data_IF_737662162933
#
_entry.id   IF_737662162933
#
_cell.length_a   1.000
_cell.length_b   1.000
_cell.length_c   1.000
_cell.angle_alpha   90.00
_cell.angle_beta   90.00
_cell.angle_gamma   90.00
#
_symmetry.space_group_name_H-M   'P 1'
#
loop_
_entity.id
_entity.type
_entity.pdbx_description
1 polymer ?
#
# COMPACT_ATOMS: atom_id res chain seq x y z
N UNK A 1 -22.22 -6.92 -20.77
CA UNK A 1 -21.22 -6.00 -20.83
C UNK A 1 -20.22 -6.05 -22.05
N UNK A 2 -20.25 -5.14 -22.75
CA UNK A 2 -18.99 -5.25 -23.97
C UNK A 2 -18.00 -5.54 -23.70
N UNK A 3 -16.97 -5.89 -24.57
CA UNK A 3 -15.28 -5.54 -24.36
C UNK A 3 -15.06 -4.07 -24.50
N UNK A 4 -15.99 -3.20 -25.05
CA UNK A 4 -15.74 -1.38 -24.78
C UNK A 4 -16.18 -1.20 -23.55
N UNK A 5 -17.03 -1.73 -23.16
CA UNK A 5 -17.43 -1.23 -21.51
C UNK A 5 -16.50 -1.92 -19.97
N UNK A 6 -16.09 -2.69 -20.63
CA UNK A 6 -14.76 -3.91 -19.84
C UNK A 6 -13.58 -2.81 -19.45
N UNK A 7 -13.07 -2.58 -20.82
CA UNK A 7 -12.29 -1.51 -21.22
C UNK A 7 -11.96 -0.57 -20.30
N UNK A 8 -13.35 0.18 -20.13
CA UNK A 8 -13.16 1.50 -19.20
C UNK A 8 -13.74 0.91 -17.71
N UNK A 9 -13.70 0.14 -17.19
CA UNK A 9 -14.12 0.04 -15.58
C UNK A 9 -12.21 0.64 -15.24
N UNK A 10 -12.53 1.63 -13.99
CA UNK A 10 -11.75 1.89 -13.14
C UNK A 10 -11.41 1.39 -12.08
N UNK A 11 -10.72 0.02 -11.88
CA UNK A 11 -10.20 -0.79 -11.37
C UNK A 11 -9.18 0.39 -9.46
N UNK A 12 -9.11 -0.13 -8.83
CA UNK A 12 -8.71 0.56 -7.61
C UNK A 12 -7.21 0.76 -8.09
N UNK A 13 -6.51 1.75 -7.65
CA UNK A 13 -4.68 1.97 -7.77
C UNK A 13 -4.33 2.06 -6.55
N UNK A 14 -3.85 1.15 -5.78
CA UNK A 14 -3.23 0.77 -4.65
C UNK A 14 -2.10 1.81 -4.41
N UNK A 15 -1.38 2.11 -5.17
CA UNK A 15 0.05 2.65 -5.00
C UNK A 15 -0.49 4.11 -4.77
N UNK A 16 -1.48 5.14 -6.18
CA UNK A 16 -1.53 6.15 -5.81
C UNK A 16 -2.78 6.36 -4.64
N UNK A 17 -3.25 5.90 -4.27
CA UNK A 17 -4.31 5.76 -2.98
C UNK A 17 -3.48 5.63 -1.64
N UNK A 18 -2.66 4.98 -1.20
CA UNK A 18 -1.92 5.11 -0.21
C UNK A 18 -0.65 6.06 -0.17
N UNK A 19 -0.19 6.94 -1.18
CA UNK A 19 0.59 8.00 -1.77
C UNK A 19 -0.03 8.91 -1.33
N UNK A 20 -1.93 9.35 -1.59
CA UNK A 20 -2.52 9.94 -1.07
C UNK A 20 -2.73 10.02 0.24
N UNK A 21 -2.51 8.79 0.77
CA UNK A 21 -3.35 8.50 2.71
C UNK A 21 -2.06 9.20 3.43
N UNK A 22 -0.75 8.37 2.99
CA UNK A 22 0.46 8.98 3.26
C UNK A 22 0.82 10.04 3.34
N UNK A 23 0.60 11.22 2.12
CA UNK A 23 0.56 12.43 2.44
C UNK A 23 -0.27 13.10 3.10
N UNK A 24 -1.89 12.96 3.36
CA UNK A 24 -2.59 13.27 4.04
C UNK A 24 -2.38 13.37 5.76
N UNK A 25 -1.94 11.91 6.40
CA UNK A 25 -1.50 11.68 7.18
C UNK A 25 -0.09 12.65 7.55
N UNK A 26 1.03 12.23 6.69
CA UNK A 26 1.56 13.42 6.67
C UNK A 26 1.90 14.89 7.22
N UNK A 27 0.67 15.52 6.81
CA UNK A 27 0.05 16.98 6.71
C UNK A 27 -0.30 16.94 8.06
N UNK A 28 -0.83 16.21 8.20
CA UNK A 28 -1.28 15.80 10.45
C UNK A 28 -0.44 15.43 11.76
N UNK A 29 0.51 15.29 10.82
CA UNK A 29 1.84 14.97 11.49
C UNK A 29 2.74 16.43 11.85
N UNK A 30 3.82 15.91 13.19
CA UNK A 30 4.73 16.63 13.70
C UNK A 30 6.32 16.81 12.64
N UNK A 31 5.96 15.66 11.88
CA UNK A 31 7.22 15.77 11.05
C UNK A 31 7.70 16.41 9.84
N UNK A 32 9.22 16.91 9.92
CA UNK A 32 9.47 17.46 8.78
C UNK A 32 10.63 17.07 8.05
N UNK A 33 11.15 17.33 7.08
CA UNK A 33 12.50 16.42 6.71
C UNK A 33 13.34 17.83 6.29
N UNK A 34 13.20 18.49 7.01
CA UNK A 34 14.57 19.82 7.03
C UNK A 34 15.71 19.13 7.77
N UNK A 35 16.88 19.39 6.90
CA UNK A 35 18.14 19.17 7.37
C UNK A 35 18.14 17.31 7.52
N UNK A 36 17.15 16.61 7.46
CA UNK A 36 17.47 15.18 7.31
C UNK A 36 17.55 14.93 5.92
N UNK A 37 18.76 13.53 6.04
CA UNK A 37 18.84 12.80 4.71
C UNK A 37 17.80 11.72 3.95
N UNK A 38 17.56 10.97 3.17
CA UNK A 38 16.79 10.09 2.47
C UNK A 38 16.58 8.99 3.55
N UNK A 39 17.50 8.09 4.10
CA UNK A 39 17.03 7.38 4.70
C UNK A 39 16.79 7.84 6.32
N UNK A 40 17.10 9.08 7.11
CA UNK A 40 16.20 9.59 7.98
C UNK A 40 14.48 9.96 7.64
N UNK A 41 14.67 10.36 6.45
CA UNK A 41 13.22 10.93 6.07
C UNK A 41 12.24 9.54 5.79
N UNK A 42 12.99 8.46 5.37
CA UNK A 42 12.42 7.07 5.18
C UNK A 42 11.72 6.40 6.46
N UNK A 43 12.86 6.47 7.68
CA UNK A 43 12.33 5.95 8.49
C UNK A 43 11.35 6.78 9.81
N UNK A 44 11.30 7.64 9.12
CA UNK A 44 10.11 8.94 9.95
C UNK A 44 8.94 8.27 9.23
N UNK A 45 8.69 8.35 7.95
CA UNK A 45 7.81 7.83 7.15
C UNK A 45 7.32 6.35 7.38
N UNK A 46 8.04 5.90 7.17
CA UNK A 46 7.98 4.41 7.61
C UNK A 46 7.32 3.48 9.73
N UNK A 47 7.63 4.77 10.46
CA UNK A 47 6.97 4.59 11.33
C UNK A 47 5.76 5.25 11.53
N UNK A 48 5.44 6.74 10.69
CA UNK A 48 4.28 7.47 10.75
C UNK A 48 3.36 6.58 9.88
N UNK A 49 3.62 5.55 8.91
CA UNK A 49 2.66 4.04 8.08
C UNK A 49 2.44 3.24 9.04
N UNK A 50 3.05 2.56 10.31
CA UNK A 50 2.82 2.12 11.28
C UNK A 50 2.41 1.81 12.13
N UNK A 51 2.37 3.91 12.74
CA UNK A 51 1.60 4.08 13.35
C UNK A 51 0.08 4.34 13.59
N UNK A 52 -0.13 4.76 12.10
CA UNK A 52 -1.23 4.54 10.98
C UNK A 52 -1.91 3.84 10.62
N UNK A 53 -1.18 2.81 10.73
CA UNK A 53 -1.97 1.43 10.35
C UNK A 53 -2.26 1.41 8.76
N UNK A 54 -1.49 1.93 8.16
CA UNK A 54 -1.98 2.02 6.51
C UNK A 54 -2.18 1.13 5.68
N UNK A 55 -1.41 -0.06 6.23
CA UNK A 55 -1.51 -1.20 5.43
C UNK A 55 -2.49 -2.38 6.22
N UNK A 56 -3.08 -2.08 6.91
CA UNK A 56 -4.44 -2.60 8.26
C UNK A 56 -3.33 -3.95 8.72
N UNK A 57 -1.96 -4.29 8.38
CA UNK A 57 -0.86 -5.45 9.12
C UNK A 57 -1.52 -5.51 10.58
N UNK A 58 -1.14 -4.28 11.20
CA UNK A 58 -1.52 -4.01 12.76
C UNK A 58 -2.66 -4.59 13.30
N UNK A 59 -4.09 -4.22 12.40
CA UNK A 59 -5.50 -4.58 13.06
C UNK A 59 -5.63 -5.82 12.61
N UNK A 60 -4.86 -6.62 11.29
CA UNK A 60 -5.43 -7.60 10.28
C UNK A 60 -6.50 -7.20 8.91
N UNK A 61 -6.84 -6.10 9.22
CA UNK A 61 -7.63 -5.55 7.86
C UNK A 61 -7.45 -3.43 7.84
N UNK A 62 -7.35 -3.24 6.36
CA UNK A 62 -7.55 -1.91 6.22
C UNK A 62 -8.85 -1.78 6.27
N UNK A 63 -9.60 -2.26 5.64
CA UNK A 63 -11.20 -2.39 4.98
C UNK A 63 -12.15 -2.19 6.52
N UNK A 64 -11.80 -2.83 6.93
CA UNK A 64 -12.32 -3.72 8.22
C UNK A 64 -13.64 -4.12 7.58
N UNK A 65 -13.78 -5.03 6.34
CA UNK A 65 -14.93 -5.16 5.49
C UNK A 65 -14.80 -6.06 4.09
N UNK A 66 -14.69 -7.43 3.65
CA UNK A 66 -14.09 -8.62 2.70
C UNK A 66 -14.01 -7.87 1.50
N UNK A 67 -15.71 -7.52 1.34
CA UNK A 67 -16.61 -7.32 0.15
C UNK A 67 -15.66 -6.00 -0.39
N UNK A 68 -15.43 -4.76 0.25
CA UNK A 68 -14.47 -3.80 0.08
C UNK A 68 -13.06 -4.26 -0.63
N UNK A 69 -12.50 -4.73 0.01
CA UNK A 69 -11.10 -5.24 0.00
C UNK A 69 -10.65 -6.28 -1.26
N UNK A 70 -11.60 -6.92 -1.35
CA UNK A 70 -12.26 -7.90 -2.62
C UNK A 70 -12.43 -7.38 -3.85
N UNK A 71 -13.15 -6.29 -3.65
CA UNK A 71 -13.58 -5.00 -4.84
C UNK A 71 -12.01 -4.36 -5.17
N UNK A 72 -10.84 -4.72 -4.10
CA UNK A 72 -9.75 -3.05 -4.72
C UNK A 72 -8.73 -4.08 -5.18
N UNK A 73 -9.06 -5.17 -5.06
CA UNK A 73 -8.19 -6.66 -5.71
C UNK A 73 -8.50 -6.98 -7.56
N UNK A 74 -9.80 -6.70 -7.63
CA UNK A 74 -9.85 -6.74 -8.79
C UNK A 74 -9.50 -6.01 -9.85
N UNK A 75 -8.73 -6.58 -10.21
CA UNK A 75 -7.91 -6.05 -11.59
C UNK A 75 -6.39 -6.34 -11.24
N UNK A 76 -5.97 -6.38 -9.86
CA UNK A 76 -4.78 -6.24 -9.04
C UNK A 76 -4.30 -7.39 -8.36
N UNK A 77 -4.47 -8.53 -9.14
CA UNK A 77 -4.00 -10.06 -8.85
C UNK A 77 -2.50 -9.76 -9.17
N UNK A 78 -2.07 -9.37 -10.36
CA UNK A 78 -0.48 -9.13 -10.16
C UNK A 78 0.15 -8.96 -9.30
N UNK A 79 -0.23 -7.50 -8.64
CA UNK A 79 0.20 -7.28 -7.15
C UNK A 79 0.53 -8.03 -6.18
N UNK A 80 -1.13 -8.84 -6.14
CA UNK A 80 -0.46 -10.39 -5.10
C UNK A 80 0.30 -11.35 -5.32
N UNK A 81 0.44 -11.62 -6.82
CA UNK A 81 1.82 -12.60 -7.03
C UNK A 81 2.68 -11.73 -6.92
N UNK A 82 2.89 -10.46 -7.00
CA UNK A 82 4.61 -9.63 -6.69
C UNK A 82 4.63 -9.87 -5.46
N UNK A 83 3.93 -9.97 -4.40
CA UNK A 83 3.75 -9.18 -3.13
C UNK A 83 4.09 -11.02 -2.42
N UNK A 84 3.52 -12.26 -3.21
CA UNK A 84 3.71 -13.40 -2.83
C UNK A 84 5.21 -13.94 -2.98
N UNK A 85 5.82 -13.43 -4.01
CA UNK A 85 7.22 -13.41 -4.64
C UNK A 85 8.38 -12.84 -3.81
N UNK A 86 8.09 -11.82 -3.31
CA UNK A 86 8.55 -10.90 -2.40
C UNK A 86 8.82 -11.49 -1.39
N UNK A 87 7.83 -12.02 -0.31
CA UNK A 87 7.46 -12.11 0.90
C UNK A 87 7.91 -14.12 0.72
N UNK A 88 8.80 -14.51 -0.34
CA UNK A 88 9.48 -15.67 -0.53
C UNK A 88 7.76 -17.21 0.24
N UNK A 89 6.84 -16.69 -0.66
CA UNK A 89 5.50 -17.67 -0.11
C UNK A 89 4.98 -18.02 -1.58
N UNK A 90 4.96 -19.54 -1.56
CA UNK A 90 5.15 -20.25 -2.35
C UNK A 90 3.68 -20.36 -3.35
N UNK A 91 2.71 -19.93 -2.54
CA UNK A 91 1.17 -19.60 -2.75
C UNK A 91 0.01 -19.39 -1.68
N UNK A 92 -1.15 -19.12 -2.17
CA UNK A 92 -2.12 -18.99 -1.27
C UNK A 92 -2.65 -20.17 -1.13
N UNK A 93 -1.83 -20.99 -0.15
CA UNK A 93 -2.14 -22.34 0.15
C UNK A 93 -2.56 -22.32 1.22
N UNK A 94 -2.66 -21.52 1.97
CA UNK A 94 -3.57 -20.76 3.73
C UNK A 94 -4.84 -20.56 3.23
N UNK A 95 -5.84 -21.00 3.84
CA UNK A 95 -7.09 -20.67 3.81
C UNK A 95 -7.55 -19.52 4.77
N UNK A 96 -6.25 -19.09 5.45
CA UNK A 96 -6.56 -17.54 6.13
C UNK A 96 -6.18 -16.75 4.76
N UNK A 97 -5.21 -16.90 3.88
CA UNK A 97 -4.68 -15.56 3.08
C UNK A 97 -5.59 -15.62 2.03
N UNK A 98 -6.86 -16.80 1.89
CA UNK A 98 -7.73 -16.37 0.43
C UNK A 98 -8.84 -15.44 1.27
N UNK A 99 -8.64 -14.34 1.56
CA UNK A 99 -9.43 -13.70 2.13
C UNK A 99 -9.17 -12.27 1.79
N UNK A 100 -10.11 -11.32 1.56
CA UNK A 100 -9.82 -10.49 0.50
C UNK A 100 -8.85 -9.10 1.60
N UNK A 101 -9.35 -9.40 2.85
CA UNK A 101 -8.63 -8.68 3.77
C UNK A 101 -7.23 -8.87 3.84
N UNK A 102 -7.08 -9.98 3.85
CA UNK A 102 -5.41 -10.59 4.45
C UNK A 102 -4.76 -10.27 2.96
N UNK A 103 -5.20 -10.67 1.52
CA UNK A 103 -4.55 -10.39 0.25
C UNK A 103 -4.53 -8.58 0.09
N UNK A 104 -5.57 -7.70 0.54
CA UNK A 104 -5.64 -6.33 0.66
C UNK A 104 -4.41 -6.34 1.55
N UNK A 105 -4.01 -5.89 2.28
CA UNK A 105 -2.75 -6.35 3.88
C UNK A 105 -1.49 -6.51 2.86
N UNK A 106 -1.66 -7.62 2.66
CA UNK A 106 -0.45 -8.64 1.73
C UNK A 106 0.19 -7.53 0.73
N UNK A 107 -0.74 -6.78 -0.18
CA UNK A 107 -0.14 -6.03 -1.57
C UNK A 107 -0.41 -4.56 -0.78
N UNK A 108 -0.81 -3.79 -0.10
CA UNK A 108 -0.29 -2.72 0.90
C UNK A 108 0.62 -2.93 1.66
N UNK A 109 1.61 -4.12 2.08
CA UNK A 109 2.42 -3.87 2.96
C UNK A 109 4.01 -4.44 1.91
N UNK A 110 3.46 -4.92 0.89
CA UNK A 110 4.57 -4.96 -0.50
C UNK A 110 4.95 -3.67 -1.54
N UNK A 111 3.88 -2.99 -1.06
CA UNK A 111 3.97 -1.47 -1.84
C UNK A 111 4.75 -0.62 -0.68
N UNK A 112 4.51 -0.15 0.41
CA UNK A 112 4.95 0.37 1.77
C UNK A 112 5.99 0.91 1.20
N UNK A 113 6.97 0.23 0.90
CA UNK A 113 8.35 0.66 0.48
C UNK A 113 8.36 2.12 -0.54
N UNK A 114 7.48 1.31 -1.77
CA UNK A 114 7.38 2.41 -3.05
C UNK A 114 7.07 3.39 -2.71
N UNK A 115 5.78 3.37 -1.68
CA UNK A 115 5.12 4.25 -1.78
C UNK A 115 5.99 5.31 -1.19
N UNK A 116 6.48 4.99 0.36
CA UNK A 116 7.39 6.00 1.06
C UNK A 116 8.22 6.45 -0.29
N UNK A 117 9.02 5.72 -1.04
CA UNK A 117 9.83 6.72 -1.75
C UNK A 117 8.85 7.46 -2.41
N UNK A 118 7.81 7.02 -2.97
CA UNK A 118 7.50 8.30 -4.20
C UNK A 118 6.99 9.31 -2.83
N UNK A 119 6.88 9.35 -1.92
CA UNK A 119 6.26 10.32 -1.48
C UNK A 119 7.54 11.43 -1.13
N UNK A 120 8.41 10.47 -0.96
CA UNK A 120 9.98 11.12 -0.53
C UNK A 120 10.87 11.88 -1.69
N UNK A 121 10.02 11.52 -3.24
CA UNK A 121 10.38 12.44 -4.30
C UNK A 121 9.56 13.57 -4.91
N UNK A 122 8.12 13.61 -4.10
CA UNK A 122 7.15 14.71 -4.41
C UNK A 122 7.82 16.02 -3.26
N UNK A 123 8.33 15.55 -2.30
CA UNK A 123 9.21 16.40 -1.38
C UNK A 123 10.49 16.89 -2.11
N UNK A 124 10.89 16.50 -2.52
CA UNK A 124 12.25 16.95 -3.42
C UNK A 124 13.28 15.85 -2.01
N UNK A 125 13.69 15.39 -1.97
CA UNK A 125 14.43 14.37 -1.10
C UNK A 125 15.37 13.76 -1.99
N UNK A 126 16.84 14.06 -1.97
CA UNK A 126 17.46 13.38 -2.85
C UNK A 126 17.46 12.10 -2.59
N UNK A 127 17.36 10.68 -3.51
CA UNK A 127 18.13 9.85 -3.75
C UNK A 127 19.44 9.30 -3.40
N UNK A 128 19.98 8.50 -2.58
CA UNK A 128 21.27 8.14 -2.16
C UNK A 128 22.13 8.22 -3.02
#
# INVERSE_FOLDING_TARGET
>A
MSDEELNNLKFYDYKSEMVDELEAILKDSDITFNGKNRGEAYEDLQDLAFDRDITGNRTGSYWCNELKAERALLGNFDLVQDALDDFSMESIDSPELFSGEHLDVLVREHLLPSVIDDVLDKHNIAPF
#
